data_IF_618896586951
#
_entry.id   IF_618896586951
#
_cell.length_a   1.000
_cell.length_b   1.000
_cell.length_c   1.000
_cell.angle_alpha   90.00
_cell.angle_beta   90.00
_cell.angle_gamma   90.00
#
_symmetry.space_group_name_H-M   'P 1'
#
loop_
_entity.id
_entity.type
_entity.pdbx_description
1 polymer ?
#
# COMPACT_ATOMS: atom_id res chain seq x y z
N UNK A 1 -39.07 -28.70 10.23
CA UNK A 1 -38.35 -28.14 9.69
C UNK A 1 -38.14 -26.44 10.34
N UNK A 2 -38.91 -25.82 10.79
CA UNK A 2 -39.61 -24.30 11.07
C UNK A 2 -38.29 -23.50 12.18
N UNK A 3 -37.73 -24.72 12.74
CA UNK A 3 -36.71 -23.93 14.20
C UNK A 3 -35.80 -22.59 13.64
N UNK A 4 -35.70 -22.87 12.58
CA UNK A 4 -34.28 -21.90 12.21
C UNK A 4 -35.18 -20.47 10.73
N UNK A 5 -36.18 -20.71 10.72
CA UNK A 5 -36.94 -20.03 10.01
C UNK A 5 -37.41 -18.31 10.36
N UNK A 6 -37.29 -17.87 11.77
CA UNK A 6 -37.37 -17.37 12.38
C UNK A 6 -36.30 -16.66 13.78
N UNK A 7 -35.42 -16.88 13.64
CA UNK A 7 -33.98 -16.71 14.18
C UNK A 7 -32.76 -16.37 13.53
N UNK A 8 -32.27 -15.10 14.06
CA UNK A 8 -31.36 -14.50 13.81
C UNK A 8 -29.95 -15.27 13.52
N UNK A 9 -29.42 -15.08 11.89
CA UNK A 9 -28.83 -16.04 11.14
C UNK A 9 -27.02 -15.69 11.59
N UNK A 10 -27.26 -14.60 12.53
CA UNK A 10 -25.38 -14.73 13.11
C UNK A 10 -25.53 -15.57 14.68
N UNK A 11 -26.44 -15.24 15.54
CA UNK A 11 -26.37 -15.90 16.93
C UNK A 11 -27.72 -17.04 17.12
N UNK A 12 -28.24 -17.26 16.16
CA UNK A 12 -29.16 -18.15 16.27
C UNK A 12 -29.83 -18.23 17.71
N UNK A 13 -29.94 -17.68 18.36
CA UNK A 13 -31.04 -17.75 19.73
C UNK A 13 -32.07 -16.71 19.52
N UNK A 14 -31.46 -15.46 19.55
CA UNK A 14 -33.10 -14.51 19.00
C UNK A 14 -33.80 -14.85 18.09
N UNK A 15 -35.16 -14.45 18.22
CA UNK A 15 -35.90 -14.34 17.07
C UNK A 15 -35.15 -13.04 15.64
N UNK A 16 -35.65 -13.39 14.79
CA UNK A 16 -35.04 -11.94 13.99
C UNK A 16 -36.03 -11.09 14.46
N UNK A 17 -35.77 -10.01 13.72
CA UNK A 17 -36.26 -7.99 13.77
C UNK A 17 -36.69 -7.65 12.39
N UNK A 18 -35.79 -7.87 11.33
CA UNK A 18 -35.51 -7.60 10.56
C UNK A 18 -35.00 -8.53 9.58
N UNK A 19 -35.09 -7.98 8.11
CA UNK A 19 -33.92 -8.92 6.85
C UNK A 19 -34.03 -7.51 5.93
N UNK A 20 -32.42 -8.12 5.16
CA UNK A 20 -31.99 -7.29 4.41
C UNK A 20 -32.60 -7.25 3.55
N UNK A 21 -32.84 -6.30 2.67
CA UNK A 21 -33.48 -6.54 1.21
C UNK A 21 -33.24 -6.92 0.02
N UNK A 22 -32.05 -7.05 -0.34
CA UNK A 22 -30.77 -7.58 -1.18
C UNK A 22 -30.86 -9.34 -1.65
N UNK A 23 -30.71 -9.84 -0.07
CA UNK A 23 -30.53 -10.72 0.13
C UNK A 23 -31.55 -12.25 1.21
N UNK A 24 -31.94 -11.25 1.84
CA UNK A 24 -33.13 -11.76 2.31
C UNK A 24 -32.63 -12.41 3.62
N UNK A 25 -31.37 -12.13 3.86
CA UNK A 25 -31.29 -12.68 5.64
C UNK A 25 -31.90 -11.64 6.71
N UNK A 26 -31.63 -12.60 7.87
CA UNK A 26 -32.51 -11.99 8.80
C UNK A 26 -31.89 -12.43 10.07
N UNK A 27 -31.74 -10.95 10.90
CA UNK A 27 -31.02 -10.98 11.64
C UNK A 27 -31.71 -10.48 13.26
N UNK A 28 -31.48 -9.68 14.10
CA UNK A 28 -32.02 -9.33 15.42
C UNK A 28 -30.86 -7.93 15.30
N UNK A 29 -31.11 -6.53 15.83
CA UNK A 29 -30.48 -5.63 15.93
C UNK A 29 -29.19 -6.05 16.56
N UNK A 30 -29.04 -6.32 17.75
CA UNK A 30 -27.87 -6.50 18.34
C UNK A 30 -26.75 -7.09 17.66
N UNK A 31 -27.00 -8.35 17.17
CA UNK A 31 -26.02 -9.22 15.87
C UNK A 31 -25.30 -7.88 14.89
N UNK A 32 -26.42 -7.42 14.66
CA UNK A 32 -25.84 -6.36 13.34
C UNK A 32 -25.09 -5.18 13.62
N UNK A 33 -25.63 -4.54 14.94
CA UNK A 33 -25.26 -2.99 15.42
C UNK A 33 -23.93 -3.45 15.86
N UNK A 34 -23.61 -5.18 16.05
CA UNK A 34 -22.33 -5.47 16.82
C UNK A 34 -21.03 -5.60 15.53
N UNK A 35 -22.03 -5.84 14.78
CA UNK A 35 -21.34 -6.23 13.12
C UNK A 35 -20.89 -4.90 12.54
N UNK A 36 -21.55 -3.94 12.14
CA UNK A 36 -21.58 -2.32 11.81
C UNK A 36 -20.39 -1.88 12.78
N UNK A 37 -20.39 -2.17 14.17
CA UNK A 37 -19.88 -1.62 15.23
C UNK A 37 -18.01 -2.06 14.40
N UNK A 38 -17.80 -2.83 14.22
CA UNK A 38 -16.44 -3.66 14.03
C UNK A 38 -16.40 -2.92 12.79
N UNK A 39 -17.07 -3.12 11.89
CA UNK A 39 -17.15 -2.87 10.23
C UNK A 39 -16.35 -1.28 10.24
N UNK A 40 -17.58 -0.42 10.90
CA UNK A 40 -16.85 0.80 10.94
C UNK A 40 -15.43 1.34 11.81
N UNK A 41 -15.25 0.49 12.66
CA UNK A 41 -14.34 0.49 13.68
C UNK A 41 -12.60 0.25 12.72
N UNK A 42 -13.15 -0.92 12.30
CA UNK A 42 -11.57 -0.61 11.07
C UNK A 42 -11.90 0.18 9.63
N UNK A 43 -12.74 0.85 9.77
CA UNK A 43 -12.91 1.41 8.27
C UNK A 43 -12.05 2.74 8.42
N UNK A 44 -10.90 2.95 9.20
CA UNK A 44 -10.05 3.96 8.95
C UNK A 44 -9.00 4.20 7.98
N UNK A 45 -9.07 3.38 7.61
CA UNK A 45 -8.51 3.08 6.17
C UNK A 45 -8.73 4.12 4.85
N UNK A 46 -7.57 4.16 3.85
CA UNK A 46 -8.05 4.99 3.23
C UNK A 46 -8.79 4.79 1.62
N UNK A 47 -9.02 3.18 1.79
CA UNK A 47 -9.30 2.65 1.11
C UNK A 47 -11.22 2.58 1.21
N UNK A 48 -12.46 3.37 0.50
CA UNK A 48 -13.73 3.01 0.94
C UNK A 48 -14.02 1.04 1.09
N UNK A 49 -14.43 1.21 2.17
CA UNK A 49 -14.83 0.24 2.87
C UNK A 49 -16.77 -0.20 2.62
N UNK A 50 -16.52 -1.11 1.70
CA UNK A 50 -17.96 -1.70 1.46
C UNK A 50 -18.38 -2.40 3.07
N UNK A 51 -19.79 -2.19 2.95
CA UNK A 51 -20.54 -2.89 3.84
C UNK A 51 -20.85 -3.99 3.25
N UNK A 52 -21.08 -5.38 4.03
CA UNK A 52 -21.47 -6.21 3.17
C UNK A 52 -22.29 -6.93 4.35
N UNK A 53 -23.63 -8.19 3.73
CA UNK A 53 -23.89 -8.80 4.39
C UNK A 53 -23.13 -9.67 5.17
N UNK A 54 -23.45 -9.64 6.58
CA UNK A 54 -22.03 -10.95 7.66
C UNK A 54 -22.58 -12.32 7.08
N UNK A 55 -23.61 -12.72 6.35
CA UNK A 55 -23.65 -14.01 6.10
C UNK A 55 -23.50 -14.52 4.47
N UNK A 56 -24.06 -13.89 3.56
CA UNK A 56 -23.97 -14.05 2.07
C UNK A 56 -22.69 -13.43 1.39
N UNK A 57 -22.41 -12.30 2.64
CA UNK A 57 -20.95 -11.34 1.73
C UNK A 57 -21.72 -10.41 0.53
N UNK A 58 -22.65 -10.55 0.26
CA UNK A 58 -23.43 -9.56 -0.88
C UNK A 58 -23.52 -8.03 -0.09
N UNK A 59 -23.18 -7.31 -0.63
CA UNK A 59 -22.65 -5.90 -0.75
C UNK A 59 -24.46 -4.67 -0.50
N UNK A 60 -24.03 -4.24 0.45
CA UNK A 60 -25.15 -3.79 0.83
C UNK A 60 -25.23 -1.55 0.78
N UNK A 61 -25.89 -1.83 0.00
CA UNK A 61 -26.58 0.00 -0.41
C UNK A 61 -26.38 0.66 0.89
N UNK A 62 -25.73 1.97 1.04
CA UNK A 62 -25.47 2.91 1.96
C UNK A 62 -27.35 2.86 2.62
N UNK A 63 -28.46 3.42 2.02
CA UNK A 63 -29.94 3.13 2.45
C UNK A 63 -30.21 2.08 3.21
N UNK A 64 -30.17 1.19 2.63
CA UNK A 64 -30.06 -0.08 3.41
C UNK A 64 -29.39 -0.11 4.89
N UNK A 65 -28.38 -0.56 5.33
CA UNK A 65 -27.57 -0.46 6.27
C UNK A 65 -27.59 0.33 7.47
N UNK A 66 -27.76 1.50 6.58
CA UNK A 66 -27.63 2.93 7.81
C UNK A 66 -29.53 3.00 8.06
N UNK A 67 -30.33 2.14 7.62
CA UNK A 67 -31.69 2.05 8.44
C UNK A 67 -31.83 1.41 9.83
N UNK A 68 -30.70 0.53 9.80
CA UNK A 68 -29.93 -0.49 11.56
C UNK A 68 -29.23 -0.12 12.15
N UNK A 69 -28.40 0.98 11.78
CA UNK A 69 -26.70 1.54 12.19
C UNK A 69 -27.23 2.50 13.13
N UNK A 70 -26.93 2.58 14.06
CA UNK A 70 -26.83 4.07 15.09
C UNK A 70 -25.96 5.10 14.19
N UNK A 71 -26.55 6.82 14.83
CA UNK A 71 -26.34 7.68 14.24
C UNK A 71 -24.69 7.72 14.38
N UNK A 72 -24.38 7.61 15.36
CA UNK A 72 -23.16 7.26 15.41
C UNK A 72 -21.85 6.83 14.93
N UNK A 73 -22.28 5.35 14.40
CA UNK A 73 -21.39 4.50 13.44
C UNK A 73 -21.93 4.87 12.27
N UNK A 74 -22.82 6.09 11.96
CA UNK A 74 -23.11 6.92 10.04
C UNK A 74 -21.87 7.26 10.23
N UNK A 75 -22.24 8.65 11.14
CA UNK A 75 -21.25 9.78 11.19
C UNK A 75 -19.43 8.92 10.87
N UNK A 76 -19.19 7.97 11.64
CA UNK A 76 -17.92 7.66 11.86
C UNK A 76 -17.59 7.21 10.39
N UNK A 77 -18.31 5.97 9.86
CA UNK A 77 -18.51 5.94 8.81
C UNK A 77 -18.45 6.90 7.50
N UNK A 78 -19.23 7.20 7.49
CA UNK A 78 -19.39 9.18 6.69
C UNK A 78 -17.67 9.70 7.05
N UNK A 79 -17.35 9.96 8.11
CA UNK A 79 -16.34 10.28 7.90
C UNK A 79 -14.85 9.76 7.39
N UNK A 80 -15.02 8.38 7.68
CA UNK A 80 -13.48 7.66 7.28
C UNK A 80 -13.96 7.21 5.64
N UNK A 81 -14.92 7.06 5.21
CA UNK A 81 -15.17 6.87 3.70
C UNK A 81 -15.30 8.00 2.64
N UNK A 82 -15.02 9.39 3.60
CA UNK A 82 -15.46 10.62 2.95
C UNK A 82 -14.11 10.75 1.66
N UNK A 83 -14.83 11.25 0.61
CA UNK A 83 -13.90 11.47 -1.01
C UNK A 83 -12.44 12.28 -0.82
N UNK A 84 -11.39 12.08 -1.32
CA UNK A 84 -10.18 13.13 -1.30
C UNK A 84 -9.73 13.05 0.07
N UNK A 85 -9.61 11.77 0.59
CA UNK A 85 -8.86 12.17 2.23
C UNK A 85 -7.39 11.96 1.86
N UNK A 86 -6.36 12.93 2.05
CA UNK A 86 -5.54 12.67 2.14
C UNK A 86 -4.64 11.81 3.13
N UNK A 87 -3.53 11.01 2.81
CA UNK A 87 -2.61 10.27 3.61
C UNK A 87 -1.75 11.51 4.76
N UNK A 88 -2.36 11.22 5.66
CA UNK A 88 -1.19 12.38 6.35
C UNK A 88 -0.38 11.74 7.54
N UNK A 89 0.62 12.41 8.01
CA UNK A 89 1.20 12.15 9.39
C UNK A 89 1.27 13.28 9.99
N UNK A 90 1.30 13.20 11.25
CA UNK A 90 1.97 14.29 12.45
C UNK A 90 2.90 14.76 12.47
N UNK A 91 3.62 16.25 12.62
CA UNK A 91 4.62 16.82 13.03
C UNK A 91 4.54 16.55 13.93
N UNK A 92 5.83 15.74 14.43
CA UNK A 92 6.24 15.26 16.44
C UNK A 92 6.44 17.06 17.03
N UNK A 93 6.86 17.50 16.39
CA UNK A 93 7.26 19.26 17.33
C UNK A 93 6.39 19.78 17.50
N UNK A 94 5.14 20.59 16.02
CA UNK A 94 4.16 21.10 16.38
C UNK A 94 2.80 20.33 16.09
N UNK A 95 2.61 19.57 16.20
CA UNK A 95 1.60 18.55 16.19
C UNK A 95 0.86 18.51 14.78
N UNK A 96 1.24 19.68 13.75
CA UNK A 96 0.57 19.86 12.16
C UNK A 96 0.19 18.26 11.76
N UNK A 97 -0.55 18.45 11.10
CA UNK A 97 -1.35 17.55 9.98
C UNK A 97 -0.57 17.56 8.56
N UNK A 98 0.51 17.10 8.57
CA UNK A 98 1.17 16.75 6.94
C UNK A 98 0.83 16.04 5.87
N UNK A 99 -0.15 16.56 5.58
CA UNK A 99 -0.44 15.51 4.21
C UNK A 99 0.48 15.57 2.79
N UNK A 100 0.02 14.53 1.95
CA UNK A 100 0.76 14.13 1.04
C UNK A 100 -0.12 15.43 -0.31
N UNK A 101 -1.01 15.20 -0.13
CA UNK A 101 -1.56 16.27 -1.59
C UNK A 101 -2.93 17.20 -0.49
N UNK A 102 -2.83 17.75 -1.05
CA UNK A 102 -4.33 19.20 -0.62
C UNK A 102 -5.10 18.24 -1.28
N UNK A 103 -6.82 18.05 -1.13
CA UNK A 103 -8.07 17.78 -1.92
C UNK A 103 -8.07 18.72 -3.22
N UNK A 104 -8.65 17.90 -3.90
CA UNK A 104 -8.79 18.52 -5.42
C UNK A 104 -9.63 19.79 -5.72
N UNK A 105 -8.96 21.08 -6.18
CA UNK A 105 -9.81 22.16 -6.77
C UNK A 105 -10.79 21.74 -7.71
N UNK A 106 -12.32 21.53 -7.29
CA UNK A 106 -13.41 21.04 -7.83
C UNK A 106 -14.16 22.11 -8.51
N UNK A 107 -13.89 23.56 -8.19
CA UNK A 107 -14.78 24.47 -8.97
C UNK A 107 -13.68 25.40 -9.70
N UNK A 108 -12.63 25.49 -10.32
CA UNK A 108 -11.75 25.27 -11.16
C UNK A 108 -12.63 24.90 -12.90
N UNK A 109 -12.54 25.97 -13.42
CA UNK A 109 -13.42 26.38 -14.89
C UNK A 109 -12.47 25.14 -16.12
N UNK A 110 -12.69 25.30 -16.83
CA UNK A 110 -12.32 24.56 -18.13
C UNK A 110 -10.89 25.12 -18.37
N UNK A 111 -10.80 26.55 -18.52
CA UNK A 111 -9.59 27.29 -18.99
C UNK A 111 -8.88 27.47 -17.76
N UNK A 112 -9.02 27.63 -16.59
CA UNK A 112 -8.33 27.53 -15.95
C UNK A 112 -7.67 26.55 -15.70
N UNK A 113 -8.32 25.35 -15.90
CA UNK A 113 -7.83 23.91 -16.08
C UNK A 113 -6.75 23.52 -16.80
N UNK A 114 -6.88 24.16 -18.08
CA UNK A 114 -6.13 24.11 -19.22
C UNK A 114 -4.53 24.99 -19.32
N UNK A 115 -5.05 26.03 -18.54
CA UNK A 115 -3.76 27.02 -17.98
C UNK A 115 -2.63 26.41 -16.99
N UNK A 116 -3.21 25.78 -16.24
CA UNK A 116 -2.99 25.22 -15.46
C UNK A 116 -1.97 23.83 -15.57
N UNK A 117 -2.46 23.23 -16.59
CA UNK A 117 -1.71 22.02 -16.93
C UNK A 117 -0.58 22.55 -17.81
N UNK A 118 -1.01 23.68 -18.73
CA UNK A 118 0.03 23.93 -19.80
C UNK A 118 1.54 24.63 -18.92
N UNK A 119 1.21 25.50 -17.91
CA UNK A 119 2.15 25.70 -16.96
C UNK A 119 2.46 24.84 -16.49
N UNK A 120 1.98 23.68 -16.33
CA UNK A 120 2.85 22.51 -15.22
C UNK A 120 3.78 21.90 -16.39
N UNK A 121 3.21 21.40 -17.74
CA UNK A 121 3.96 21.29 -18.46
C UNK A 121 5.32 22.07 -19.19
N UNK A 122 5.18 23.14 -18.89
CA UNK A 122 6.82 24.22 -19.15
C UNK A 122 7.31 23.86 -18.08
N UNK A 123 6.60 23.93 -16.91
CA UNK A 123 7.51 24.06 -15.66
C UNK A 123 8.47 22.59 -15.92
N UNK A 124 7.68 21.37 -16.29
CA UNK A 124 8.21 20.24 -16.27
C UNK A 124 9.28 20.07 -17.37
N UNK A 125 9.07 20.88 -18.59
CA UNK A 125 9.96 20.91 -19.62
C UNK A 125 11.72 21.12 -19.31
N UNK A 126 11.34 22.72 -18.75
CA UNK A 126 12.30 23.35 -18.42
C UNK A 126 13.09 22.97 -17.17
N UNK A 127 12.90 21.40 -16.46
CA UNK A 127 13.97 20.96 -15.56
C UNK A 127 15.09 20.35 -16.39
N UNK A 128 16.23 20.94 -15.58
CA UNK A 128 17.07 20.22 -16.40
C UNK A 128 17.84 18.78 -16.36
N UNK A 129 17.40 18.27 -18.12
CA UNK A 129 17.79 16.67 -18.23
C UNK A 129 18.73 15.75 -17.05
N UNK A 130 18.32 14.41 -17.03
CA UNK A 130 19.47 13.47 -16.56
C UNK A 130 20.15 13.72 -17.52
N UNK A 131 21.57 13.93 -17.23
CA UNK A 131 22.59 13.84 -18.35
C UNK A 131 22.79 12.25 -17.17
N UNK A 132 22.91 11.68 -18.31
CA UNK A 132 23.19 10.31 -18.43
C UNK A 132 25.03 10.09 -18.12
N UNK A 133 25.73 10.29 -16.97
CA UNK A 133 27.00 9.77 -16.85
C UNK A 133 26.77 8.46 -16.77
N UNK A 134 26.86 8.19 -18.04
CA UNK A 134 27.42 6.78 -18.72
C UNK A 134 28.95 6.84 -18.60
N UNK A 135 29.36 6.21 -17.57
CA UNK A 135 30.81 5.32 -17.04
C UNK A 135 31.82 5.17 -18.57
N UNK A 136 33.13 6.62 -18.49
CA UNK A 136 33.97 6.44 -19.40
C UNK A 136 34.73 5.01 -19.00
N UNK A 137 34.29 3.34 -19.76
CA UNK A 137 35.20 2.57 -19.88
C UNK A 137 35.72 2.74 -21.84
N UNK A 138 37.13 3.19 -21.65
CA UNK A 138 38.24 3.71 -22.83
C UNK A 138 37.85 2.51 -23.72
N UNK A 139 37.88 2.39 -24.85
CA UNK A 139 38.01 1.74 -25.88
C UNK A 139 39.54 0.67 -26.03
N UNK A 140 38.95 -0.29 -26.26
CA UNK A 140 39.92 -1.37 -27.13
C UNK A 140 39.12 -2.70 -27.51
N UNK A 141 39.41 -3.36 -28.94
CA UNK A 141 38.68 -3.97 -29.55
C UNK A 141 39.73 -3.86 -30.90
N UNK A 142 39.83 -4.81 -31.95
CA UNK A 142 39.42 -6.20 -31.67
C UNK A 142 40.09 -6.99 -31.79
N UNK A 143 40.37 -8.56 -32.05
CA UNK A 143 40.65 -9.80 -32.39
C UNK A 143 40.20 -11.14 -32.84
N UNK A 144 40.29 -11.53 -33.75
CA UNK A 144 39.86 -13.27 -34.31
C UNK A 144 39.62 -14.03 -33.58
N UNK A 145 38.36 -14.79 -34.44
CA UNK A 145 38.13 -15.72 -35.18
C UNK A 145 39.08 -17.18 -34.52
N UNK A 146 38.34 -18.41 -34.24
CA UNK A 146 38.68 -19.99 -34.07
C UNK A 146 37.43 -20.40 -33.48
N UNK A 147 36.56 -21.37 -34.08
CA UNK A 147 36.07 -22.19 -35.27
C UNK A 147 36.51 -23.68 -34.55
N UNK A 148 35.79 -24.30 -34.40
CA UNK A 148 35.20 -25.62 -34.25
C UNK A 148 36.08 -26.94 -33.90
N UNK A 149 35.39 -27.66 -33.13
CA UNK A 149 35.22 -28.82 -33.53
C UNK A 149 34.29 -29.87 -32.45
N UNK A 150 33.33 -30.00 -33.27
CA UNK A 150 32.08 -31.23 -32.89
C UNK A 150 32.80 -32.59 -32.86
N UNK A 151 32.14 -33.10 -31.84
CA UNK A 151 32.34 -34.86 -31.89
C UNK A 151 30.34 -35.33 -31.38
N UNK A 152 30.18 -36.41 -32.29
CA UNK A 152 28.70 -36.41 -32.16
C UNK A 152 29.21 -38.25 -31.52
N UNK A 153 27.51 -39.35 -31.41
CA UNK A 153 27.31 -40.27 -30.68
C UNK A 153 27.62 -40.48 -29.15
N UNK A 154 26.64 -41.01 -28.66
CA UNK A 154 25.76 -41.72 -28.65
C UNK A 154 24.61 -41.99 -28.57
N UNK A 155 23.35 -42.90 -28.71
CA UNK A 155 22.11 -43.13 -27.76
C UNK A 155 21.87 -44.22 -27.00
N UNK A 156 21.04 -44.48 -26.29
CA UNK A 156 19.79 -43.69 -25.70
C UNK A 156 19.56 -42.78 -24.46
N UNK A 157 18.50 -42.31 -23.58
CA UNK A 157 17.02 -42.56 -23.68
C UNK A 157 15.98 -41.78 -23.30
N UNK A 158 14.39 -42.39 -23.11
CA UNK A 158 13.48 -41.41 -22.50
C UNK A 158 13.27 -41.14 -20.98
N UNK A 159 13.66 -39.77 -21.13
CA UNK A 159 12.96 -39.16 -19.76
C UNK A 159 12.69 -37.74 -19.70
N UNK A 160 11.41 -37.35 -19.17
CA UNK A 160 10.61 -36.56 -19.16
C UNK A 160 10.70 -35.10 -19.05
N UNK A 161 10.32 -34.05 -20.14
CA UNK A 161 11.04 -32.68 -20.17
C UNK A 161 10.46 -32.20 -18.86
N UNK A 162 11.94 -31.39 -18.38
CA UNK A 162 11.51 -30.29 -16.81
C UNK A 162 10.83 -29.11 -17.10
N UNK A 163 9.85 -28.49 -16.83
CA UNK A 163 9.53 -26.77 -17.41
C UNK A 163 10.72 -25.87 -16.70
N UNK A 164 11.22 -25.50 -17.72
CA UNK A 164 11.87 -24.49 -17.74
C UNK A 164 11.56 -23.10 -16.31
N UNK A 165 12.29 -23.19 -15.58
CA UNK A 165 12.05 -22.27 -14.29
C UNK A 165 12.55 -20.84 -14.62
N UNK A 166 11.38 -20.32 -14.97
CA UNK A 166 11.64 -18.61 -14.55
C UNK A 166 12.09 -18.18 -13.48
N UNK A 167 13.35 -18.14 -13.22
CA UNK A 167 13.86 -17.07 -12.42
C UNK A 167 13.56 -15.62 -12.34
N UNK A 168 12.39 -15.68 -11.80
CA UNK A 168 11.68 -14.42 -11.47
C UNK A 168 12.63 -13.80 -10.26
N UNK A 169 13.60 -12.80 -10.40
CA UNK A 169 14.66 -12.54 -9.36
C UNK A 169 13.53 -11.40 -8.50
N UNK A 170 13.92 -11.83 -7.40
CA UNK A 170 13.03 -11.26 -6.02
C UNK A 170 13.54 -9.24 -6.12
N UNK A 171 12.75 -8.68 -6.53
CA UNK A 171 12.51 -6.63 -6.63
C UNK A 171 13.80 -6.53 -5.11
N UNK A 172 14.48 -6.24 -4.54
CA UNK A 172 15.28 -5.80 -3.91
C UNK A 172 14.73 -4.15 -3.79
N UNK A 173 14.01 -3.74 -2.99
CA UNK A 173 13.27 -2.63 -2.94
C UNK A 173 14.69 -1.55 -2.81
N UNK A 174 15.44 -0.95 -3.42
CA UNK A 174 16.47 -0.04 -2.94
C UNK A 174 15.78 1.12 -2.94
N UNK A 175 16.96 1.58 -1.57
CA UNK A 175 16.33 3.41 -1.69
C UNK A 175 16.81 4.51 -2.67
N UNK A 176 15.80 5.09 -3.13
CA UNK A 176 16.02 6.37 -4.01
C UNK A 176 16.94 7.40 -3.82
N UNK A 177 18.30 8.02 -3.66
CA UNK A 177 17.93 9.06 -3.51
C UNK A 177 17.48 9.96 -4.49
N UNK A 178 16.55 11.04 -3.69
CA UNK A 178 15.92 12.22 -4.13
C UNK A 178 17.04 13.44 -4.17
N UNK A 179 16.60 13.50 -5.07
CA UNK A 179 17.39 14.97 -6.08
C UNK A 179 17.19 16.40 -5.86
N UNK A 180 17.26 17.37 -6.24
CA UNK A 180 17.03 18.55 -6.44
C UNK A 180 15.81 19.19 -7.59
N UNK A 181 16.04 18.22 -8.52
CA UNK A 181 14.98 17.81 -9.87
C UNK A 181 13.72 16.32 -9.28
N UNK A 182 14.38 15.87 -8.45
CA UNK A 182 13.15 15.19 -7.51
C UNK A 182 11.99 15.92 -6.97
N UNK A 183 12.88 16.69 -6.45
CA UNK A 183 11.55 17.95 -5.42
C UNK A 183 11.30 19.12 -6.24
N UNK A 184 11.18 19.36 -7.26
CA UNK A 184 10.81 20.05 -8.45
C UNK A 184 9.53 19.14 -9.28
N UNK A 185 9.93 18.07 -9.55
CA UNK A 185 8.79 17.14 -10.29
C UNK A 185 7.74 16.35 -9.17
N UNK A 186 8.54 16.78 -7.91
CA UNK A 186 7.59 15.96 -6.61
C UNK A 186 6.12 17.53 -7.09
N UNK A 187 6.64 18.81 -6.67
CA UNK A 187 5.71 19.69 -6.17
C UNK A 187 4.71 19.97 -7.78
N UNK A 188 5.64 19.48 -8.98
CA UNK A 188 4.20 19.58 -10.81
C UNK A 188 3.97 19.16 -10.04
N UNK A 189 3.93 17.30 -9.79
CA UNK A 189 3.07 16.52 -10.21
C UNK A 189 2.04 16.31 -8.52
N UNK A 190 2.15 17.27 -7.88
CA UNK A 190 1.48 17.00 -6.47
C UNK A 190 0.39 18.32 -7.01
N UNK A 191 0.91 19.37 -7.79
CA UNK A 191 -0.51 20.56 -7.86
C UNK A 191 -1.03 19.91 -8.82
N UNK A 192 -0.44 18.88 -10.17
CA UNK A 192 -1.48 18.22 -11.13
C UNK A 192 -2.58 17.34 -10.56
N UNK A 193 -2.02 16.95 -9.51
CA UNK A 193 -3.08 16.05 -8.78
C UNK A 193 -4.44 16.91 -8.02
N UNK A 194 -4.32 17.80 -8.31
CA UNK A 194 -5.56 18.75 -7.32
C UNK A 194 -6.24 19.58 -8.63
N UNK A 195 -6.42 18.87 -10.14
CA UNK A 195 -7.08 18.51 -10.90
C UNK A 195 -7.92 17.24 -11.65
N UNK A 196 -7.70 16.30 -10.61
CA UNK A 196 -8.54 15.22 -10.81
C UNK A 196 -9.74 14.77 -10.33
N UNK A 197 -10.50 14.35 -10.68
CA UNK A 197 -12.12 14.36 -10.42
C UNK A 197 -12.63 13.13 -10.05
N UNK A 198 -11.85 12.44 -9.93
CA UNK A 198 -12.34 11.01 -9.39
C UNK A 198 -11.37 10.53 -8.23
N UNK A 199 -12.61 10.53 -7.26
CA UNK A 199 -11.80 9.80 -5.85
C UNK A 199 -10.73 8.91 -6.36
N UNK A 200 -11.06 8.02 -6.68
CA UNK A 200 -10.63 6.77 -7.14
C UNK A 200 -9.09 6.99 -7.27
N UNK A 201 -8.85 7.84 -8.54
CA UNK A 201 -7.74 8.02 -9.11
C UNK A 201 -6.87 9.14 -8.30
N UNK A 202 -7.36 9.80 -7.96
CA UNK A 202 -6.74 10.64 -6.93
C UNK A 202 -6.52 10.03 -5.12
N UNK A 203 -6.84 8.82 -4.95
CA UNK A 203 -6.37 8.17 -4.18
C UNK A 203 -5.09 7.34 -4.84
N UNK A 204 -5.20 6.76 -5.52
CA UNK A 204 -4.26 5.99 -6.24
C UNK A 204 -2.84 6.64 -6.84
N UNK A 205 -3.23 7.98 -7.05
CA UNK A 205 -2.01 8.81 -7.49
C UNK A 205 -1.45 9.34 -6.25
N UNK A 206 -1.66 9.75 -4.91
CA UNK A 206 -1.68 9.81 -3.66
C UNK A 206 -0.50 8.98 -3.37
N UNK A 207 -0.66 7.28 -3.03
CA UNK A 207 0.31 6.52 -2.98
C UNK A 207 1.29 6.12 -3.86
N UNK A 208 1.15 6.66 -4.97
CA UNK A 208 2.61 6.25 -6.39
C UNK A 208 3.36 8.09 -5.59
N UNK A 209 3.22 8.81 -5.20
CA UNK A 209 3.59 9.73 -4.74
C UNK A 209 4.25 9.41 -3.51
N UNK A 210 3.75 9.05 -2.95
CA UNK A 210 4.33 8.48 -1.41
C UNK A 210 5.34 7.54 -1.93
N UNK A 211 5.32 6.53 -2.71
CA UNK A 211 6.09 5.74 -3.17
C UNK A 211 7.42 6.56 -3.63
N UNK A 212 6.85 7.24 -4.55
CA UNK A 212 8.47 7.72 -5.07
C UNK A 212 9.00 9.29 -4.55
N UNK A 213 8.24 9.93 -3.49
CA UNK A 213 8.70 11.20 -3.20
C UNK A 213 7.96 11.02 -1.85
N UNK A 214 8.74 10.06 -0.79
CA UNK A 214 8.49 10.17 0.39
C UNK A 214 8.71 11.47 1.80
N UNK A 215 9.03 12.78 0.99
CA UNK A 215 9.44 13.66 1.78
C UNK A 215 8.36 14.82 1.45
N UNK A 216 7.74 14.64 2.45
CA UNK A 216 7.29 15.77 3.26
C UNK A 216 7.87 16.98 4.26
N UNK A 217 7.21 18.55 3.99
CA UNK A 217 7.69 19.39 4.97
C UNK A 217 6.07 19.59 5.83
N UNK A 218 6.34 20.31 6.76
CA UNK A 218 5.73 20.46 7.44
C UNK A 218 5.47 22.20 7.26
N UNK A 219 4.39 22.08 6.88
CA UNK A 219 3.83 23.86 6.80
C UNK A 219 3.60 24.94 7.95
N UNK A 220 4.05 24.19 9.27
CA UNK A 220 4.11 25.30 10.27
C UNK A 220 5.23 25.35 11.20
N UNK A 221 6.44 24.57 10.47
CA UNK A 221 7.62 24.68 11.67
C UNK A 221 9.06 24.11 10.35
N UNK A 222 8.75 23.99 9.26
CA UNK A 222 9.56 23.58 7.93
C UNK A 222 10.51 22.23 7.84
N UNK A 223 10.08 21.52 9.15
CA UNK A 223 10.73 20.25 8.96
C UNK A 223 10.17 19.14 8.37
N UNK A 224 11.00 18.65 7.74
CA UNK A 224 11.00 17.22 6.45
C UNK A 224 10.71 15.83 7.51
N UNK A 225 9.17 15.20 7.04
CA UNK A 225 9.04 14.06 7.50
C UNK A 225 9.02 13.26 6.57
N UNK A 226 9.44 11.61 6.90
CA UNK A 226 9.12 10.82 6.10
C UNK A 226 8.35 10.09 5.90
N UNK A 227 7.26 10.09 4.75
CA UNK A 227 5.89 9.89 4.82
C UNK A 227 5.67 8.36 4.66
N UNK A 228 7.09 7.48 4.49
CA UNK A 228 6.79 6.09 4.67
C UNK A 228 6.87 5.09 6.06
N UNK A 229 8.12 6.04 6.90
CA UNK A 229 7.91 5.24 8.33
C UNK A 229 7.49 6.36 9.14
N UNK A 230 7.32 7.21 8.84
CA UNK A 230 6.90 8.64 9.71
C UNK A 230 7.84 9.21 10.59
N UNK A 231 9.01 8.78 10.16
CA UNK A 231 10.28 9.51 10.97
C UNK A 231 10.04 11.08 10.97
N UNK A 232 10.85 11.94 11.98
CA UNK A 232 11.14 13.20 11.62
C UNK A 232 12.18 13.84 10.73
N UNK A 233 12.86 13.08 10.58
CA UNK A 233 13.71 13.79 9.29
C UNK A 233 13.75 12.44 8.03
N UNK A 234 14.01 13.00 7.04
CA UNK A 234 14.00 12.68 6.03
C UNK A 234 15.12 11.90 5.45
N UNK A 235 15.16 10.80 5.81
CA UNK A 235 16.48 9.84 5.37
C UNK A 235 16.98 9.42 3.93
N UNK A 236 17.65 10.52 3.15
CA UNK A 236 17.98 10.22 2.15
C UNK A 236 19.61 9.04 2.13
N UNK A 237 19.11 8.64 0.71
CA UNK A 237 20.07 7.36 0.69
C UNK A 237 20.08 5.91 1.23
N UNK A 238 19.23 6.58 2.24
CA UNK A 238 18.45 5.10 3.21
C UNK A 238 16.92 4.60 2.82
N UNK A 239 16.92 3.26 3.22
CA UNK A 239 15.55 2.56 3.40
C UNK A 239 15.48 3.02 4.56
N UNK A 240 13.73 2.69 4.89
CA UNK A 240 13.34 3.55 6.36
C UNK A 240 13.55 2.45 7.33
N UNK A 241 13.88 0.93 6.65
CA UNK A 241 14.44 0.03 7.43
C UNK A 241 15.68 0.15 7.63
N UNK A 242 16.63 0.50 7.14
CA UNK A 242 18.04 1.01 6.93
C UNK A 242 18.30 2.29 8.42
N UNK A 243 17.33 3.35 7.96
CA UNK A 243 17.12 4.14 8.86
C UNK A 243 17.23 3.69 10.15
N UNK A 244 16.35 3.55 10.72
CA UNK A 244 15.45 3.01 12.03
C UNK A 244 16.57 1.73 12.62
N UNK A 245 17.70 1.00 12.06
CA UNK A 245 18.43 0.56 12.02
C UNK A 245 19.29 1.08 12.71
N UNK A 246 20.00 2.18 11.89
CA UNK A 246 21.11 3.17 12.00
C UNK A 246 21.15 4.38 13.52
N UNK A 247 19.29 4.24 13.87
CA UNK A 247 19.26 4.90 15.19
C UNK A 247 19.29 4.14 16.46
N UNK A 248 18.76 2.91 15.93
CA UNK A 248 19.30 2.06 16.92
C UNK A 248 20.59 1.58 17.53
N UNK A 249 21.38 1.87 16.58
CA UNK A 249 22.92 1.42 16.66
C UNK A 249 23.55 2.72 16.96
N UNK A 250 23.03 3.63 17.05
CA UNK A 250 23.45 5.55 17.31
C UNK A 250 23.13 5.69 18.76
N UNK A 251 22.18 5.05 19.55
CA UNK A 251 21.18 5.46 20.07
C UNK A 251 21.86 5.15 21.84
N UNK A 252 22.88 5.08 21.79
CA UNK A 252 23.98 4.93 23.21
C UNK A 252 23.61 5.99 24.19
N UNK A 253 22.84 6.86 24.06
CA UNK A 253 22.51 7.83 24.95
C UNK A 253 20.53 8.36 25.54
N UNK A 254 19.95 7.18 24.29
CA UNK A 254 18.13 7.46 24.83
C UNK A 254 17.70 6.23 25.36
N UNK A 255 16.69 6.40 26.26
CA UNK A 255 15.85 6.03 27.06
C UNK A 255 15.52 4.45 26.16
N UNK A 256 15.28 3.72 27.48
CA UNK A 256 15.24 1.96 27.02
C UNK A 256 14.05 1.65 26.08
N UNK A 257 12.97 2.29 26.44
CA UNK A 257 11.61 2.04 25.87
C UNK A 257 12.13 2.73 24.17
N UNK A 258 12.77 3.69 23.89
CA UNK A 258 12.68 4.14 22.31
C UNK A 258 13.44 2.72 22.00
N UNK A 259 14.60 2.39 22.19
CA UNK A 259 15.23 1.52 21.76
C UNK A 259 14.49 -0.19 21.29
N UNK A 260 13.32 -0.13 22.27
CA UNK A 260 12.82 -1.49 22.25
C UNK A 260 11.86 -1.34 21.49
N UNK A 261 10.95 0.09 20.88
CA UNK A 261 10.26 0.59 20.38
C UNK A 261 11.09 0.36 19.04
N UNK A 262 12.14 0.92 18.59
CA UNK A 262 12.45 0.91 17.27
C UNK A 262 13.02 -0.76 16.96
N UNK A 263 13.35 -1.72 18.07
CA UNK A 263 13.83 -2.92 17.71
C UNK A 263 12.32 -3.54 17.64
N UNK A 264 10.85 -3.76 17.96
CA UNK A 264 9.66 -3.94 17.82
C UNK A 264 9.50 -3.69 16.08
N UNK A 265 9.49 -2.42 15.80
CA UNK A 265 9.68 -1.53 14.32
C UNK A 265 10.17 -2.67 13.19
N UNK A 266 11.42 -2.88 13.33
CA UNK A 266 12.47 -3.59 12.68
C UNK A 266 12.05 -4.90 12.23
N UNK A 267 11.66 -5.42 13.51
CA UNK A 267 11.40 -7.09 13.41
C UNK A 267 9.64 -7.37 12.44
N UNK A 268 8.56 -6.37 13.25
CA UNK A 268 7.51 -6.73 13.33
C UNK A 268 6.65 -5.69 11.64
N UNK A 269 7.23 -4.69 11.23
CA UNK A 269 7.14 -4.50 10.02
C UNK A 269 7.97 -4.10 8.86
N UNK A 270 7.24 -4.23 7.93
CA UNK A 270 7.33 -4.29 6.32
C UNK A 270 6.98 -3.19 5.31
N UNK A 271 7.65 -2.69 4.40
CA UNK A 271 7.32 -1.79 3.11
C UNK A 271 6.12 -2.11 2.25
N UNK A 272 5.17 -1.52 2.15
CA UNK A 272 4.09 -2.31 1.74
C UNK A 272 5.00 -1.94 0.12
N UNK A 273 5.00 -3.37 -0.77
CA UNK A 273 4.98 -3.19 -2.38
C UNK A 273 4.36 -2.33 -3.04
N UNK A 274 3.53 -1.99 -2.73
CA UNK A 274 2.53 -0.78 -3.99
C UNK A 274 3.11 1.14 -3.14
N UNK A 275 2.50 1.51 -2.03
CA UNK A 275 2.82 2.60 -1.69
C UNK A 275 3.51 2.95 -0.60
N UNK A 276 4.68 1.68 -0.16
CA UNK A 276 6.02 1.40 0.50
C UNK A 276 6.12 2.33 1.94
N UNK A 277 4.60 2.84 2.18
CA UNK A 277 4.09 2.84 3.49
C UNK A 277 4.70 1.58 4.41
N UNK A 278 5.42 2.00 5.74
CA UNK A 278 5.41 0.80 6.58
C UNK A 278 4.29 0.21 7.10
N UNK A 279 4.35 -0.84 7.06
CA UNK A 279 2.97 -1.48 7.91
C UNK A 279 3.40 -2.40 8.91
N UNK A 280 3.05 -2.57 9.84
CA UNK A 280 3.05 -3.40 11.01
C UNK A 280 2.09 -4.97 11.12
N UNK A 281 2.99 -5.94 11.20
CA UNK A 281 2.54 -7.39 11.17
C UNK A 281 1.15 -7.42 12.38
N UNK A 282 0.16 -7.62 12.01
CA UNK A 282 -1.14 -8.65 12.43
C UNK A 282 -0.84 -9.81 12.61
N UNK A 283 -0.81 -10.59 13.38
CA UNK A 283 -0.84 -11.68 13.26
C UNK A 283 -2.09 -12.78 12.74
N UNK A 284 -1.44 -13.62 12.25
CA UNK A 284 -2.64 -14.94 12.13
C UNK A 284 -2.72 -15.05 10.50
N UNK A 285 -2.42 -14.10 9.17
CA UNK A 285 -3.18 -14.91 8.12
C UNK A 285 -1.54 -13.99 6.98
N UNK A 286 -1.45 -14.54 6.49
CA UNK A 286 0.02 -14.25 5.48
C UNK A 286 -0.22 -13.44 4.13
N UNK A 287 -2.05 -13.11 4.06
CA UNK A 287 -2.43 -12.02 3.37
C UNK A 287 -2.68 -10.89 3.38
N UNK A 288 -2.04 -9.98 3.52
CA UNK A 288 -2.25 -8.68 3.44
C UNK A 288 -2.79 -7.62 2.90
N UNK A 289 -3.97 -6.96 3.33
CA UNK A 289 -4.86 -5.84 2.65
C UNK A 289 -4.22 -4.64 3.22
N UNK A 290 -3.48 -3.57 2.63
CA UNK A 290 -2.76 -2.62 2.79
C UNK A 290 -3.91 -1.67 3.38
N UNK A 291 -4.00 -1.39 4.47
CA UNK A 291 -5.34 -0.78 5.07
C UNK A 291 -5.12 1.21 4.65
N UNK A 292 -3.63 1.43 4.06
CA UNK A 292 -3.83 2.85 3.54
C UNK A 292 -3.75 2.50 2.38
N UNK A 293 -3.16 1.84 1.36
CA UNK A 293 -3.46 2.15 -0.19
C UNK A 293 -4.27 0.67 -0.87
N UNK A 294 -4.92 0.19 -0.12
CA UNK A 294 -5.86 -1.17 -0.37
C UNK A 294 -5.35 -1.95 -1.25
N UNK A 295 -3.93 -2.16 -1.66
CA UNK A 295 -3.05 -3.26 -1.98
C UNK A 295 -3.20 -4.68 -1.41
N UNK A 296 -3.32 -5.55 -1.83
CA UNK A 296 -3.17 -6.71 -1.20
C UNK A 296 -1.77 -7.74 -1.77
N UNK A 297 -1.40 -8.28 -0.94
CA UNK A 297 -0.03 -9.01 -0.93
C UNK A 297 0.31 -9.71 -0.14
N UNK A 298 1.47 -10.82 -0.56
CA UNK A 298 1.98 -11.97 0.64
C UNK A 298 2.70 -11.11 1.56
N UNK A 299 2.29 -11.44 3.15
CA UNK A 299 3.42 -11.01 3.71
C UNK A 299 5.15 -11.56 3.91
N UNK A 300 5.15 -12.73 3.04
CA UNK A 300 6.48 -13.49 3.51
C UNK A 300 7.20 -12.54 2.21
N UNK A 301 6.56 -13.25 0.86
CA UNK A 301 6.88 -12.93 -0.37
C UNK A 301 7.22 -11.92 -1.06
N UNK A 302 6.39 -10.48 -0.33
CA UNK A 302 6.21 -9.29 -0.85
C UNK A 302 5.74 -9.01 -2.43
N UNK A 303 5.10 -9.82 -2.84
CA UNK A 303 4.33 -10.22 -3.96
C UNK A 303 3.03 -10.22 -4.11
N UNK A 304 2.28 -9.59 -4.93
CA UNK A 304 1.40 -9.52 -5.20
C UNK A 304 -0.17 -10.58 -5.13
N UNK A 305 -0.85 -10.16 -4.11
CA UNK A 305 -2.05 -11.86 -4.13
C UNK A 305 -2.90 -11.93 -5.13
N UNK A 306 -2.87 -13.01 -5.60
CA UNK A 306 -4.18 -13.68 -6.12
C UNK A 306 -5.25 -14.49 -5.95
N UNK A 307 -6.55 -14.36 -6.38
CA UNK A 307 -7.66 -15.63 -5.39
C UNK A 307 -7.56 -16.48 -6.39
N UNK A 308 -7.18 -16.86 -7.76
CA UNK A 308 -6.99 -17.37 -8.62
C UNK A 308 -5.93 -18.49 -7.97
N UNK A 309 -5.21 -18.76 -6.77
CA UNK A 309 -4.11 -19.70 -6.66
C UNK A 309 -4.81 -20.34 -4.99
N UNK A 310 -5.84 -19.85 -4.89
CA UNK A 310 -6.49 -20.08 -3.68
C UNK A 310 -7.16 -21.88 -3.70
N UNK A 311 -6.56 -22.80 -3.86
CA UNK A 311 -7.04 -23.65 -3.98
C UNK A 311 -5.61 -24.85 -2.58
N UNK A 312 -3.84 -24.94 -3.26
CA UNK A 312 -3.46 -25.29 -2.70
C UNK A 312 -1.99 -24.01 -2.63
N UNK A 313 -1.89 -23.27 -1.55
CA UNK A 313 -0.28 -22.78 -1.48
C UNK A 313 0.48 -23.87 -1.73
N UNK A 314 1.61 -23.63 -2.71
CA UNK A 314 2.56 -24.82 -3.20
C UNK A 314 3.60 -24.56 -1.83
N UNK A 315 3.01 -25.08 -0.71
CA UNK A 315 4.39 -25.32 0.52
C UNK A 315 5.68 -25.90 0.15
N UNK A 316 5.92 -26.65 -1.05
CA UNK A 316 7.21 -26.72 -1.46
C UNK A 316 7.87 -25.42 -2.28
N UNK A 317 7.51 -24.84 -2.90
CA UNK A 317 7.45 -23.19 -3.14
C UNK A 317 7.78 -22.61 -2.34
N UNK A 318 7.03 -22.55 -1.11
CA UNK A 318 7.17 -21.69 0.16
C UNK A 318 8.44 -22.46 1.11
N UNK A 319 8.50 -23.27 1.15
CA UNK A 319 9.74 -24.05 2.23
C UNK A 319 10.89 -23.93 1.50
N UNK A 320 10.96 -24.11 -0.27
CA UNK A 320 12.25 -23.83 -1.11
C UNK A 320 12.51 -22.29 -1.05
N UNK A 321 11.44 -21.41 -0.63
CA UNK A 321 12.18 -19.96 -0.67
C UNK A 321 12.97 -19.38 0.63
N UNK A 322 12.07 -20.17 1.86
CA UNK A 322 12.72 -20.11 3.02
C UNK A 322 14.21 -21.19 3.59
N UNK A 323 14.70 -21.73 3.12
CA UNK A 323 15.64 -22.54 3.08
C UNK A 323 16.98 -21.59 2.41
N UNK A 324 16.53 -20.63 1.59
CA UNK A 324 17.59 -20.06 0.17
C UNK A 324 17.94 -18.72 1.25
N UNK A 325 17.31 -18.59 2.32
CA UNK A 325 17.67 -17.43 3.00
C UNK A 325 17.02 -16.86 4.67
N UNK A 326 18.37 -18.00 5.53
CA UNK A 326 18.53 -17.34 6.92
C UNK A 326 19.21 -16.19 6.77
N UNK A 327 18.39 -15.41 7.44
CA UNK A 327 18.08 -14.27 8.27
C UNK A 327 17.53 -13.39 7.12
#
# INVERSE_FOLDING_TARGET
MHYLQERCSICFDKHLEFCLQPCRDQFCFECFQRYMAEVVNNSWGLSITEVKCPVCTEVLDQDEWKQYATSEMIRRYDKYNQPYRSFARHCNECKEEVRVLEPPNLDLDKEERVNFMDTSASMLASLPHRTAALSSSSSSSPSSIRRGKRRENEVTDAAMARPAESSRKRRRLSARVLSSRDTAVNGIVTSLCQLERRPAVWRELQFKIVAQFPRARCHACDKDICMQCGEQTHHRGLSCQQHLRRMLERGTRSMDTVREDLRWKLEHSKPCPNCRVLIDRDDGCNRVDCLYCGYRFCWMCLDAWSEVEMGVPDVFSIQARMTLNPH
#
